data_IF_970901860495
#
_entry.id   IF_970901860495
#
_cell.length_a   1.000
_cell.length_b   1.000
_cell.length_c   1.000
_cell.angle_alpha   90.00
_cell.angle_beta   90.00
_cell.angle_gamma   90.00
#
_symmetry.space_group_name_H-M   'P 1'
#
loop_
_entity.id
_entity.type
_entity.pdbx_description
1 polymer ?
#
# COMPACT_ATOMS: atom_id res chain seq x y z
N UNK A 1 -16.73 -29.97 31.23
CA UNK A 1 -16.06 -28.19 31.07
C UNK A 1 -14.68 -28.46 30.32
N UNK A 2 -15.06 -28.47 29.00
CA UNK A 2 -14.62 -27.71 28.50
C UNK A 2 -13.07 -27.10 27.71
N UNK A 3 -12.59 -27.91 27.45
CA UNK A 3 -11.45 -27.99 26.81
C UNK A 3 -11.61 -27.56 25.39
N UNK A 4 -11.85 -26.18 25.03
CA UNK A 4 -12.09 -25.47 23.68
C UNK A 4 -10.90 -24.82 23.82
N UNK A 5 -9.94 -25.38 24.01
CA UNK A 5 -8.51 -24.65 23.66
C UNK A 5 -8.67 -24.07 22.18
N UNK A 6 -9.04 -23.20 21.89
CA UNK A 6 -9.40 -22.24 20.54
C UNK A 6 -8.09 -22.45 19.87
N UNK A 7 -8.74 -23.58 18.93
CA UNK A 7 -7.82 -23.55 17.49
C UNK A 7 -7.27 -22.67 17.12
N UNK A 8 -6.12 -21.92 17.47
CA UNK A 8 -5.31 -21.00 16.65
C UNK A 8 -4.88 -21.45 15.31
N UNK A 9 -6.13 -20.79 14.09
CA UNK A 9 -6.54 -21.55 12.71
C UNK A 9 -5.24 -20.91 12.35
N UNK A 10 -4.13 -21.43 11.94
CA UNK A 10 -2.71 -21.41 11.20
C UNK A 10 -3.64 -20.84 9.81
N UNK A 11 -3.07 -19.75 9.52
CA UNK A 11 -3.69 -19.17 8.19
C UNK A 11 -2.81 -20.43 7.06
N UNK A 12 -3.58 -20.77 6.30
CA UNK A 12 -3.18 -21.71 5.54
C UNK A 12 -1.93 -21.14 4.27
N UNK A 13 -1.09 -22.13 3.82
CA UNK A 13 0.10 -21.59 3.00
C UNK A 13 -0.32 -20.65 1.98
N UNK A 14 -1.54 -21.30 1.04
CA UNK A 14 -1.86 -20.83 -0.21
C UNK A 14 -2.78 -19.41 0.21
N UNK A 15 -2.93 -19.13 1.60
CA UNK A 15 -3.25 -17.60 1.87
C UNK A 15 -2.19 -16.47 1.75
N UNK A 16 -1.30 -17.20 3.18
CA UNK A 16 -0.18 -16.48 2.45
C UNK A 16 1.11 -16.52 1.37
N UNK A 17 0.39 -17.09 0.55
CA UNK A 17 1.42 -17.14 -1.08
C UNK A 17 0.36 -16.28 -1.76
N UNK A 18 -0.91 -16.48 -1.70
CA UNK A 18 -1.44 -15.35 -2.37
C UNK A 18 -1.29 -13.67 -1.77
N UNK A 19 -1.03 -13.42 -0.22
CA UNK A 19 -1.01 -12.17 0.36
C UNK A 19 -0.04 -11.83 -0.35
N UNK A 20 1.38 -12.45 -0.24
CA UNK A 20 2.88 -12.19 -0.99
C UNK A 20 2.68 -11.52 -2.38
N UNK A 21 2.15 -12.47 -3.26
CA UNK A 21 2.28 -12.06 -4.23
C UNK A 21 1.06 -10.71 -4.84
N UNK A 22 0.10 -10.65 -4.00
CA UNK A 22 -0.75 -8.95 -3.98
C UNK A 22 0.41 -8.02 -3.79
N UNK A 23 0.94 -8.32 -2.58
CA UNK A 23 1.99 -7.37 -2.05
C UNK A 23 2.97 -7.19 -3.08
N UNK A 24 3.67 -8.10 -3.85
CA UNK A 24 4.81 -8.19 -4.74
C UNK A 24 4.15 -7.26 -5.87
N UNK A 25 3.16 -7.94 -6.54
CA UNK A 25 2.42 -6.99 -7.40
C UNK A 25 2.56 -5.75 -7.22
N UNK A 26 2.02 -4.85 -6.01
CA UNK A 26 1.93 -3.46 -5.56
C UNK A 26 2.94 -2.88 -5.08
N UNK A 27 4.28 -3.76 -4.31
CA UNK A 27 5.42 -3.64 -5.07
C UNK A 27 6.04 -2.51 -6.43
N UNK A 28 5.79 -3.63 -7.42
CA UNK A 28 6.46 -3.52 -8.47
C UNK A 28 5.76 -2.27 -9.31
N UNK A 29 4.70 -2.16 -8.76
CA UNK A 29 3.90 -1.03 -9.42
C UNK A 29 4.34 0.45 -8.88
N UNK A 30 4.92 0.21 -7.95
CA UNK A 30 5.33 1.45 -6.96
C UNK A 30 6.73 1.44 -7.48
N UNK A 31 7.19 0.43 -7.70
CA UNK A 31 8.81 0.78 -8.08
C UNK A 31 8.83 1.24 -9.43
N UNK A 32 7.76 0.81 -10.31
CA UNK A 32 7.70 1.12 -11.83
C UNK A 32 7.37 3.15 -11.84
N UNK A 33 6.56 3.12 -10.90
CA UNK A 33 6.08 4.76 -10.40
C UNK A 33 7.08 5.42 -9.87
N UNK A 34 7.97 4.90 -9.10
CA UNK A 34 9.46 5.59 -8.50
C UNK A 34 10.15 5.80 -9.32
N UNK A 35 10.62 4.64 -10.42
CA UNK A 35 12.08 5.27 -11.88
C UNK A 35 11.14 6.09 -12.35
N UNK A 36 9.44 5.85 -13.07
CA UNK A 36 8.99 7.18 -13.81
C UNK A 36 9.05 8.27 -13.63
N UNK A 37 8.97 8.46 -11.96
CA UNK A 37 8.32 9.85 -11.66
C UNK A 37 9.94 10.66 -11.37
N UNK A 38 11.14 10.06 -11.78
CA UNK A 38 12.34 10.65 -11.66
C UNK A 38 12.58 11.77 -12.81
N UNK A 39 12.03 11.31 -14.00
CA UNK A 39 11.86 12.32 -14.95
C UNK A 39 11.32 13.27 -14.82
N UNK A 40 10.09 13.01 -14.47
CA UNK A 40 8.63 14.13 -13.77
C UNK A 40 9.64 15.15 -12.78
N UNK A 41 10.24 14.63 -12.18
CA UNK A 41 10.98 15.59 -11.12
C UNK A 41 11.84 16.37 -11.60
N UNK A 42 12.60 15.85 -12.47
CA UNK A 42 13.82 16.79 -13.07
C UNK A 42 13.23 17.81 -14.10
N UNK A 43 12.29 17.44 -14.42
CA UNK A 43 11.64 18.30 -15.60
C UNK A 43 10.75 19.64 -15.17
N UNK A 44 10.23 19.12 -13.74
CA UNK A 44 8.91 19.89 -12.98
C UNK A 44 10.02 21.39 -13.02
N UNK A 45 8.65 22.32 -13.46
CA UNK A 45 9.15 24.01 -12.67
C UNK A 45 10.11 23.98 -11.19
N UNK A 46 10.48 24.93 -11.20
CA UNK A 46 10.72 25.17 -9.81
C UNK A 46 10.27 25.48 -8.64
N UNK A 47 8.92 26.02 -8.71
CA UNK A 47 8.09 25.78 -7.39
C UNK A 47 7.39 24.72 -7.62
N UNK A 48 7.54 23.28 -8.34
CA UNK A 48 7.16 22.30 -7.99
C UNK A 48 7.62 21.12 -7.92
N UNK A 49 9.18 21.44 -8.49
CA UNK A 49 10.09 20.08 -8.07
C UNK A 49 10.39 19.52 -6.54
N UNK A 50 10.57 20.71 -5.63
CA UNK A 50 10.49 20.12 -4.32
C UNK A 50 9.54 18.77 -4.01
N UNK A 51 8.52 19.41 -4.55
CA UNK A 51 6.73 18.38 -4.02
C UNK A 51 7.13 17.04 -5.37
N UNK A 52 7.65 17.06 -6.53
CA UNK A 52 8.01 15.88 -7.11
C UNK A 52 8.95 14.75 -6.65
N UNK A 53 10.10 15.74 -6.10
CA UNK A 53 11.19 14.77 -5.57
C UNK A 53 10.11 14.18 -3.81
N UNK A 54 10.05 14.88 -3.21
CA UNK A 54 9.14 14.48 -2.44
C UNK A 54 8.23 13.47 -2.66
N UNK A 55 8.05 13.33 -4.13
CA UNK A 55 6.47 12.22 -4.44
C UNK A 55 7.60 10.43 -4.65
N UNK A 56 8.45 11.09 -5.92
CA UNK A 56 9.54 10.29 -5.96
C UNK A 56 9.79 9.48 -4.46
N UNK A 57 10.41 9.99 -3.61
CA UNK A 57 10.57 9.57 -2.01
C UNK A 57 9.39 8.70 -1.82
N UNK A 58 8.30 8.96 -1.61
CA UNK A 58 7.01 8.44 -1.79
C UNK A 58 7.14 6.87 -2.08
N UNK A 59 7.05 7.28 -3.63
CA UNK A 59 7.02 5.59 -4.14
C UNK A 59 8.15 4.74 -3.61
N UNK A 60 9.53 5.10 -3.65
CA UNK A 60 10.23 4.02 -3.23
C UNK A 60 10.16 3.63 -1.70
N UNK A 61 9.53 4.46 -0.80
CA UNK A 61 9.29 4.17 0.31
C UNK A 61 8.19 3.17 0.27
N UNK A 62 7.18 3.61 -0.37
CA UNK A 62 5.96 2.46 -0.41
C UNK A 62 6.29 1.30 -1.25
N UNK A 63 7.34 1.10 -2.14
CA UNK A 63 7.60 -0.31 -2.71
C UNK A 63 8.33 -0.89 -1.47
N UNK A 64 9.77 -0.24 -0.43
CA UNK A 64 10.00 -1.46 0.55
C UNK A 64 8.99 -1.60 1.28
N UNK A 65 8.05 -0.96 1.74
CA UNK A 65 6.78 -1.65 2.85
C UNK A 65 6.32 -2.06 2.17
N UNK A 66 5.87 -2.42 0.75
CA UNK A 66 4.86 -3.39 0.36
C UNK A 66 5.83 -4.37 0.39
N UNK A 67 7.48 -4.30 -0.34
CA UNK A 67 8.35 -5.69 0.11
C UNK A 67 8.54 -6.29 1.63
N UNK A 68 8.66 -5.68 2.39
CA UNK A 68 8.48 -5.81 4.44
C UNK A 68 6.99 -6.81 4.10
N UNK A 69 6.19 -6.20 3.62
CA UNK A 69 4.55 -6.75 3.94
C UNK A 69 4.19 -8.13 3.89
N UNK A 70 5.20 -7.97 2.36
CA UNK A 70 5.14 -9.57 1.38
C UNK A 70 5.54 -10.85 2.05
N UNK A 71 7.46 -10.07 2.67
CA UNK A 71 8.25 -11.23 3.51
C UNK A 71 7.82 -11.64 4.58
N UNK A 72 7.18 -10.61 5.53
CA UNK A 72 6.59 -10.61 7.08
C UNK A 72 5.61 -9.91 7.11
N UNK A 73 4.66 -10.33 6.45
CA UNK A 73 3.20 -9.95 6.84
C UNK A 73 2.55 -9.84 8.48
N UNK A 74 3.47 -10.47 9.12
CA UNK A 74 2.90 -10.47 10.94
C UNK A 74 4.10 -9.73 11.70
N UNK A 75 5.07 -9.13 11.73
CA UNK A 75 5.98 -8.83 11.93
C UNK A 75 5.91 -7.32 12.73
N UNK A 76 5.11 -6.84 12.10
CA UNK A 76 5.27 -5.42 12.83
C UNK A 76 3.85 -4.89 12.58
N UNK A 77 3.47 -4.52 14.11
CA UNK A 77 2.31 -4.32 14.35
C UNK A 77 1.72 -3.02 13.70
N UNK A 78 0.75 -2.68 13.04
CA UNK A 78 0.15 -1.34 13.12
C UNK A 78 0.64 -1.24 11.38
N UNK A 79 1.35 -1.97 10.80
CA UNK A 79 2.34 -1.46 9.71
C UNK A 79 1.13 -1.81 8.37
N UNK A 80 0.34 -2.71 8.67
CA UNK A 80 -0.60 -2.56 7.54
C UNK A 80 -1.53 -1.77 7.72
N UNK A 81 -2.16 -1.15 8.51
CA UNK A 81 -3.14 -0.39 9.57
C UNK A 81 -2.61 1.25 8.63
N UNK A 82 -1.83 1.40 8.90
CA UNK A 82 -0.75 3.02 9.10
C UNK A 82 -0.72 2.53 6.83
N UNK A 83 -0.49 1.69 6.31
CA UNK A 83 -0.80 1.77 4.87
C UNK A 83 -1.79 2.17 3.89
N UNK A 84 -2.95 1.31 5.09
CA UNK A 84 -4.39 1.27 4.35
C UNK A 84 -5.23 2.48 4.70
N UNK A 85 -4.62 3.26 5.94
CA UNK A 85 -5.05 4.82 5.86
C UNK A 85 -3.99 5.76 5.33
N UNK A 86 -3.33 5.68 5.01
CA UNK A 86 -2.44 6.53 4.18
C UNK A 86 -3.30 6.42 2.66
N UNK A 87 -3.62 5.04 1.71
CA UNK A 87 -3.97 5.26 0.55
C UNK A 87 -5.03 4.87 0.46
N UNK A 88 -5.80 4.68 1.48
CA UNK A 88 -7.74 5.12 1.66
C UNK A 88 -7.52 6.77 1.97
N UNK A 89 -7.36 7.15 2.46
CA UNK A 89 -6.76 8.66 2.83
C UNK A 89 -6.57 9.10 1.20
N UNK A 90 -5.83 9.26 0.53
CA UNK A 90 -5.08 10.20 -0.75
C UNK A 90 -6.33 9.61 -1.96
N UNK A 91 -6.99 7.92 -1.84
CA UNK A 91 -8.07 7.76 -2.73
C UNK A 91 -9.05 8.68 -2.42
N UNK A 92 -9.32 8.79 -1.28
CA UNK A 92 -10.53 9.92 -1.16
C UNK A 92 -10.23 10.94 -1.49
N UNK A 93 -9.36 11.88 -0.88
CA UNK A 93 -9.00 12.95 -1.18
C UNK A 93 -8.43 13.29 -3.09
N UNK A 94 -8.10 12.69 -3.55
CA UNK A 94 -8.03 12.57 -5.19
C UNK A 94 -8.95 12.26 -5.37
N UNK A 95 -10.18 11.73 -4.93
CA UNK A 95 -11.59 11.42 -6.11
C UNK A 95 -12.05 12.39 -5.47
N UNK A 96 -11.81 13.74 -4.59
CA UNK A 96 -12.91 14.66 -4.45
C UNK A 96 -11.84 15.74 -5.30
N UNK A 97 -10.62 15.56 -5.33
CA UNK A 97 -10.23 16.75 -6.22
C UNK A 97 -10.13 16.76 -7.19
N UNK A 98 -10.69 15.59 -8.11
CA UNK A 98 -11.00 14.99 -9.29
C UNK A 98 -12.31 15.79 -10.00
N UNK A 99 -12.85 16.37 -8.97
CA UNK A 99 -14.19 16.94 -9.28
C UNK A 99 -13.81 18.37 -9.66
N UNK A 100 -12.18 18.77 -10.03
CA UNK A 100 -12.03 20.29 -10.35
C UNK A 100 -10.90 19.79 -11.49
N UNK A 101 -11.33 19.91 -12.77
CA UNK A 101 -10.65 19.59 -13.97
C UNK A 101 -9.30 20.28 -14.34
N UNK A 102 -9.01 21.37 -12.97
CA UNK A 102 -7.76 21.75 -13.15
C UNK A 102 -6.61 20.99 -12.34
N UNK A 103 -7.12 19.74 -11.84
CA UNK A 103 -5.87 18.76 -10.96
C UNK A 103 -6.58 17.91 -11.43
N UNK A 104 -5.42 17.04 -12.36
CA UNK A 104 -5.50 15.97 -13.15
C UNK A 104 -5.74 14.40 -11.98
N UNK A 105 -6.01 14.58 -10.69
CA UNK A 105 -6.48 13.67 -9.91
C UNK A 105 -7.08 12.49 -10.23
N UNK A 106 -7.67 12.47 -11.14
CA UNK A 106 -8.72 11.18 -11.27
C UNK A 106 -7.66 9.92 -11.59
N UNK A 107 -6.37 10.31 -12.17
CA UNK A 107 -5.81 9.02 -12.72
C UNK A 107 -5.24 8.41 -11.21
N UNK A 108 -4.28 9.28 -10.25
CA UNK A 108 -3.78 8.84 -9.22
C UNK A 108 -5.09 8.27 -7.89
N UNK A 109 -6.25 8.84 -7.95
CA UNK A 109 -7.66 8.46 -7.41
C UNK A 109 -7.30 7.15 -7.46
N UNK A 110 -7.77 6.22 -8.71
CA UNK A 110 -7.95 5.15 -9.13
C UNK A 110 -6.74 4.40 -8.86
N UNK A 111 -5.50 4.73 -8.72
CA UNK A 111 -4.64 3.67 -8.96
C UNK A 111 -4.22 3.59 -7.23
N UNK A 112 -4.69 4.70 -6.51
CA UNK A 112 -4.45 4.53 -5.02
C UNK A 112 -5.50 3.71 -4.30
N UNK A 113 -6.87 3.82 -4.63
CA UNK A 113 -8.13 3.08 -4.83
C UNK A 113 -7.77 1.36 -5.19
N UNK A 114 -7.09 0.95 -6.37
CA UNK A 114 -6.83 -0.28 -6.88
C UNK A 114 -5.80 -1.00 -5.55
N UNK A 115 -4.88 -0.06 -5.13
CA UNK A 115 -3.55 -0.70 -3.88
C UNK A 115 -4.25 -0.89 -2.80
N UNK A 116 -5.40 0.49 -2.07
CA UNK A 116 -6.31 -0.19 -1.48
C UNK A 116 -7.14 -1.27 -1.12
N UNK A 117 -7.43 -1.40 -2.08
CA UNK A 117 -8.44 -2.79 -2.15
C UNK A 117 -7.13 -3.95 -2.40
N UNK A 118 -6.35 -4.19 -2.97
CA UNK A 118 -5.25 -5.01 -2.86
C UNK A 118 -4.56 -5.34 -1.61
N UNK A 119 -3.83 -3.93 -0.53
CA UNK A 119 -3.72 -3.99 0.67
C UNK A 119 -4.76 -4.74 1.63
N UNK A 120 -5.87 -4.11 1.44
CA UNK A 120 -7.04 -4.55 1.93
C UNK A 120 -7.02 -6.22 2.03
N UNK A 121 -6.99 -6.76 0.92
CA UNK A 121 -7.37 -7.84 0.62
C UNK A 121 -5.81 -9.02 0.90
N UNK A 122 -4.60 -8.42 1.08
CA UNK A 122 -3.50 -9.33 1.46
C UNK A 122 -3.52 -9.29 2.71
N UNK A 123 -4.22 -7.92 3.88
CA UNK A 123 -4.53 -7.91 5.20
C UNK A 123 -5.63 -8.62 5.60
N UNK A 124 -6.50 -9.46 4.98
CA UNK A 124 -7.26 -10.00 5.41
C UNK A 124 -7.00 -11.44 5.17
N UNK A 125 -6.18 -12.09 4.03
CA UNK A 125 -5.42 -13.56 3.60
C UNK A 125 -5.11 -13.84 4.63
N UNK A 126 -3.80 -12.64 5.16
CA UNK A 126 -2.68 -13.17 6.01
C UNK A 126 -2.89 -12.77 7.37
N UNK A 127 -4.79 -12.18 7.96
CA UNK A 127 -5.20 -11.77 9.04
C UNK A 127 -3.85 -10.64 9.54
N UNK A 128 -3.65 -9.78 8.61
CA UNK A 128 -2.79 -8.66 9.52
C UNK A 128 -3.12 -8.16 10.75
N UNK A 129 -3.95 -8.31 11.32
CA UNK A 129 -4.71 -7.81 12.94
C UNK A 129 -4.53 -8.59 13.56
N UNK A 130 -3.81 -10.02 13.34
CA UNK A 130 -3.15 -10.32 14.20
C UNK A 130 -1.58 -10.01 14.68
N UNK A 131 -0.70 -9.65 13.92
CA UNK A 131 0.11 -8.48 14.21
C UNK A 131 0.38 -8.13 15.63
N UNK A 132 -0.69 -7.72 15.91
CA UNK A 132 -0.52 -6.97 17.45
C UNK A 132 -0.84 -8.13 18.64
N UNK A 133 -1.26 -9.25 18.05
CA UNK A 133 -1.06 -10.66 19.12
C UNK A 133 0.59 -10.88 19.13
N UNK A 134 1.11 -10.68 20.58
CA UNK A 134 2.20 -11.00 21.02
C UNK A 134 1.88 -12.57 21.30
#
# INVERSE_FOLDING_TARGET
MTENHEKISSVSKGRDRAAMILMLIAALGAAFAFVSSIGVARLASAVTQQVEWWRVMGFLLFTLLFVFLAIAPRKYPGLWELILIDKGALTLIEFVLAKNPATNALSPAIIDGILTIIILAAYLLVRGYTSWKK
#
